data_IF_746297861657
#
_entry.id   IF_746297861657
#
_cell.length_a   1.000
_cell.length_b   1.000
_cell.length_c   1.000
_cell.angle_alpha   90.00
_cell.angle_beta   90.00
_cell.angle_gamma   90.00
#
_symmetry.space_group_name_H-M   'P 1'
#
loop_
_entity.id
_entity.type
_entity.pdbx_description
1 polymer ?
#
# COMPACT_ATOMS: atom_id res chain seq x y z
N UNK A 1 1.37 6.61 8.35
CA UNK A 1 -0.15 6.27 8.07
C UNK A 1 -0.26 5.02 8.46
N UNK A 2 -1.23 4.77 8.72
CA UNK A 2 -1.90 2.53 8.92
C UNK A 2 -1.66 2.30 7.61
N UNK A 3 -1.79 0.83 7.15
CA UNK A 3 -1.43 0.28 5.99
C UNK A 3 -2.29 0.10 5.55
N UNK A 4 -3.72 0.17 6.42
CA UNK A 4 -5.38 0.39 5.31
C UNK A 4 -5.68 1.62 4.57
N UNK A 5 -4.81 2.57 5.37
CA UNK A 5 -5.58 4.04 4.51
C UNK A 5 -4.26 4.12 3.58
N UNK A 6 -3.02 3.91 3.50
CA UNK A 6 -2.42 3.39 2.59
C UNK A 6 -2.76 2.91 1.33
N UNK A 7 -3.77 1.50 1.89
CA UNK A 7 -3.77 1.16 0.61
C UNK A 7 -5.27 1.30 0.08
N UNK A 8 -6.09 2.19 0.65
CA UNK A 8 -7.14 2.76 -0.18
C UNK A 8 -6.84 4.08 -0.92
N UNK A 9 -4.97 5.03 -0.59
CA UNK A 9 -5.22 5.65 -1.67
C UNK A 9 -4.18 5.56 -2.86
N UNK A 10 -3.73 3.96 -2.47
CA UNK A 10 -3.25 3.00 -3.64
C UNK A 10 -4.44 2.44 -4.13
N UNK A 11 -5.41 2.41 -4.48
CA UNK A 11 -6.47 2.22 -4.85
C UNK A 11 -6.69 0.41 -4.81
N UNK A 12 -5.94 -0.08 -3.63
CA UNK A 12 -5.78 -1.73 -2.96
C UNK A 12 -6.51 -1.85 -2.35
N UNK A 13 -6.55 -2.85 -1.62
CA UNK A 13 -7.10 -4.17 -0.61
C UNK A 13 -6.39 -3.50 0.47
N UNK A 14 -6.80 -4.02 1.91
CA UNK A 14 -5.62 -3.99 2.61
C UNK A 14 -5.57 -5.35 3.00
N UNK A 15 -5.96 -6.21 2.26
CA UNK A 15 -5.09 -7.61 2.35
C UNK A 15 -4.02 -7.79 1.21
N UNK A 16 -4.08 -6.47 -0.15
CA UNK A 16 -3.02 -6.90 -1.02
C UNK A 16 -2.16 -6.30 -0.44
N UNK A 17 -2.27 -4.66 0.04
CA UNK A 17 -1.26 -4.08 0.92
C UNK A 17 -0.51 -4.76 2.03
N UNK A 18 -1.12 -6.01 2.52
CA UNK A 18 -0.72 -6.41 3.82
C UNK A 18 0.07 -8.12 3.04
N UNK A 19 -0.21 -8.56 1.79
CA UNK A 19 0.85 -9.43 1.26
C UNK A 19 2.11 -8.57 0.95
N UNK A 20 1.77 -7.53 0.36
CA UNK A 20 2.81 -6.59 -0.16
C UNK A 20 3.97 -6.43 1.33
N UNK A 21 3.66 -6.00 2.35
CA UNK A 21 4.37 -5.98 3.50
C UNK A 21 4.83 -7.43 3.58
N UNK A 22 4.37 -8.57 3.72
CA UNK A 22 5.17 -9.47 3.95
C UNK A 22 5.87 -10.13 2.83
N UNK A 23 5.46 -9.96 1.68
CA UNK A 23 6.40 -10.00 0.51
C UNK A 23 7.51 -8.81 0.33
N UNK A 24 7.81 -7.90 1.22
CA UNK A 24 8.87 -6.70 0.88
C UNK A 24 8.90 -6.14 -0.41
N UNK A 25 7.83 -6.11 -0.94
CA UNK A 25 7.62 -5.39 -2.32
C UNK A 25 6.89 -3.60 -1.92
N UNK A 26 7.08 -3.02 -0.74
CA UNK A 26 6.56 -2.14 -0.38
C UNK A 26 7.58 -0.73 -0.48
N UNK A 27 7.01 -0.03 -1.60
CA UNK A 27 7.96 0.33 -2.31
C UNK A 27 8.31 1.80 -1.02
N UNK A 28 8.25 1.48 0.01
CA UNK A 28 8.21 2.73 1.72
C UNK A 28 8.46 1.98 2.68
N UNK A 29 9.20 2.70 3.57
CA UNK A 29 9.18 2.00 4.76
C UNK A 29 7.92 1.70 5.35
N UNK A 30 7.99 0.49 5.74
CA UNK A 30 6.99 0.28 6.71
C UNK A 30 7.42 -0.39 7.55
N UNK A 31 6.68 -0.39 8.98
CA UNK A 31 7.18 -1.30 10.16
C UNK A 31 5.77 -2.02 10.86
N UNK A 32 6.06 -3.01 11.39
CA UNK A 32 4.93 -3.35 12.29
C UNK A 32 5.13 -2.97 13.62
N UNK A 33 4.30 -2.99 14.45
CA UNK A 33 3.98 -2.58 15.95
C UNK A 33 4.03 -4.04 16.57
N UNK A 34 4.56 -3.81 17.79
CA UNK A 34 4.51 -5.11 18.34
C UNK A 34 2.82 -5.63 18.57
N UNK A 35 1.91 -5.02 18.49
CA UNK A 35 0.24 -4.86 18.51
C UNK A 35 -0.32 -5.73 17.38
N UNK A 36 0.76 -5.76 16.13
CA UNK A 36 0.05 -6.20 15.37
C UNK A 36 -0.60 -4.83 13.98
N UNK A 37 -0.08 -4.05 14.94
CA UNK A 37 -0.54 -2.57 13.25
C UNK A 37 0.53 -2.30 12.70
N UNK A 38 0.52 -2.31 11.18
CA UNK A 38 1.24 -1.60 10.42
C UNK A 38 1.56 -0.37 9.87
N UNK A 39 2.34 0.16 10.45
CA UNK A 39 2.83 1.51 10.08
C UNK A 39 3.53 1.74 8.97
N UNK A 40 3.05 2.38 7.80
CA UNK A 40 3.77 3.15 6.30
C UNK A 40 4.18 4.28 6.79
N UNK A 41 5.19 4.70 6.23
CA UNK A 41 6.17 6.17 6.26
C UNK A 41 6.33 6.58 4.89
N UNK A 42 5.81 7.23 4.56
CA UNK A 42 5.30 7.88 2.80
C UNK A 42 6.39 8.78 3.06
N UNK A 43 7.66 8.67 2.59
CA UNK A 43 8.73 9.62 2.14
C UNK A 43 8.20 10.29 1.19
N UNK A 44 7.39 11.21 1.33
CA UNK A 44 6.61 12.19 0.49
C UNK A 44 6.29 11.28 -0.93
N UNK A 45 5.48 10.14 -0.77
CA UNK A 45 4.35 9.62 -2.09
C UNK A 45 3.64 11.17 -2.44
N UNK A 46 3.92 11.28 -3.70
CA UNK A 46 3.34 12.11 -4.60
C UNK A 46 1.89 11.48 -4.40
N UNK A 47 0.87 12.35 -4.76
CA UNK A 47 -0.56 11.53 -5.04
C UNK A 47 -0.29 11.32 -6.42
N UNK A 48 -0.06 9.88 -6.82
CA UNK A 48 -0.07 8.99 -7.55
C UNK A 48 -1.57 7.83 -7.88
N UNK A 49 -2.41 9.11 -8.49
CA UNK A 49 -3.37 8.78 -8.66
C UNK A 49 -3.37 7.76 -9.31
N UNK A 50 -3.08 6.48 -9.14
CA UNK A 50 -3.71 5.03 -9.55
C UNK A 50 -4.81 5.17 -10.83
N UNK A 51 -4.60 5.91 -12.25
CA UNK A 51 -5.55 5.71 -12.80
C UNK A 51 -5.45 4.37 -12.97
N UNK A 52 -6.52 3.52 -12.61
CA UNK A 52 -6.62 2.34 -13.44
C UNK A 52 -6.95 2.30 -14.95
N UNK A 53 -5.69 2.33 -15.29
CA UNK A 53 -5.62 1.90 -16.77
C UNK A 53 -5.85 0.68 -17.44
N UNK A 54 -6.73 0.23 -17.84
CA UNK A 54 -7.05 0.16 -19.00
C UNK A 54 -6.55 -1.79 -19.10
N UNK A 55 -7.07 -2.99 -18.51
CA UNK A 55 -7.25 -4.45 -18.99
C UNK A 55 -7.96 -4.23 -20.22
N UNK A 56 -8.13 -3.69 -21.32
CA UNK A 56 -8.15 -4.45 -22.38
C UNK A 56 -7.99 -6.04 -22.66
N UNK A 57 -9.52 -6.61 -22.32
CA UNK A 57 -9.61 -8.01 -22.67
C UNK A 57 -9.83 -8.11 -24.67
N UNK A 58 -9.36 -8.60 -25.17
CA UNK A 58 -9.44 -8.60 -26.66
C UNK A 58 -10.94 -9.27 -26.73
#
# INVERSE_FOLDING_TARGET
MKLSEWAKQQGLTYKGAWKMFHAGQLPLRAEQLPTGTIIVHPAEAKPQGVALQEATHE
#
